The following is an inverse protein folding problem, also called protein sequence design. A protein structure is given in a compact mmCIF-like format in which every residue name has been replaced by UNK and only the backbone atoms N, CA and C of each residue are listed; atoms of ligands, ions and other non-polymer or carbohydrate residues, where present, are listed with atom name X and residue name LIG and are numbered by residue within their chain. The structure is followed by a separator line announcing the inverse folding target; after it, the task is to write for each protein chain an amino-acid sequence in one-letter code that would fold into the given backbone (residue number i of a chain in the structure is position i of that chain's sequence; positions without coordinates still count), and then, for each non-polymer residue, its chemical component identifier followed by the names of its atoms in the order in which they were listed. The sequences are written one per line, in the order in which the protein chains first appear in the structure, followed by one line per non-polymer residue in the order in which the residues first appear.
data_IF_333799889101
#
_entry.id   IF_333799889101
#
_cell.length_a   1.000
_cell.length_b   1.000
_cell.length_c   1.000
_cell.angle_alpha   90.00
_cell.angle_beta   90.00
_cell.angle_gamma   90.00
#
_symmetry.space_group_name_H-M   'P 1'
#
loop_
_entity.id
_entity.type
_entity.pdbx_description
1 polymer ?
#
# COMPACT_ATOMS: atom_id res chain seq x y z
N UNK A 1 -5.64 1.57 -20.39
CA UNK A 1 -6.94 1.73 -20.08
C UNK A 1 -7.06 1.38 -18.37
N UNK A 2 -7.57 2.33 -18.01
CA UNK A 2 -7.26 2.62 -16.48
C UNK A 2 -8.27 1.53 -15.56
N UNK A 3 -7.83 0.85 -14.35
CA UNK A 3 -8.41 0.08 -13.96
C UNK A 3 -9.10 0.41 -12.66
N UNK A 4 -10.23 0.18 -11.41
CA UNK A 4 -10.26 0.39 -9.95
C UNK A 4 -10.00 -0.60 -9.44
N UNK A 5 -9.21 -0.70 -8.54
CA UNK A 5 -8.38 -0.62 -7.60
C UNK A 5 -8.66 -0.65 -6.15
N UNK A 6 -8.58 -1.80 -5.22
CA UNK A 6 -9.23 -1.80 -3.44
C UNK A 6 -7.78 -2.28 -2.91
N UNK A 7 -7.27 -1.34 -1.40
CA UNK A 7 -6.53 -1.88 -0.94
C UNK A 7 -7.30 -1.72 0.75
N UNK A 8 -6.61 -2.11 1.48
CA UNK A 8 -6.54 -1.67 3.34
C UNK A 8 -5.44 -1.13 3.55
N UNK A 9 -5.44 -0.24 4.43
CA UNK A 9 -4.22 0.36 5.45
C UNK A 9 -4.68 0.27 6.72
N UNK A 10 -3.64 0.45 7.58
CA UNK A 10 -3.55 -0.27 9.02
C UNK A 10 -4.31 1.55 9.61
N UNK A 11 -3.95 2.96 8.86
CA UNK A 11 -4.34 3.92 9.61
C UNK A 11 -4.33 4.76 8.14
N UNK A 12 -5.03 5.70 8.26
CA UNK A 12 -5.20 6.89 7.56
C UNK A 12 -4.02 7.49 7.00
N UNK A 13 -2.83 7.16 8.28
CA UNK A 13 -1.52 8.07 7.43
C UNK A 13 -1.05 7.50 6.34
N UNK A 14 -1.13 5.79 6.90
CA UNK A 14 -0.21 4.99 5.84
C UNK A 14 -1.32 5.27 4.24
N UNK A 15 -2.25 5.37 3.94
CA UNK A 15 -3.49 5.56 2.66
C UNK A 15 -3.01 7.01 2.38
N UNK A 16 -2.10 7.77 2.88
CA UNK A 16 -2.19 9.27 2.76
C UNK A 16 -0.53 9.46 1.91
N UNK A 17 0.33 8.27 2.72
CA UNK A 17 1.97 8.22 2.32
C UNK A 17 2.00 7.84 0.60
N UNK A 18 0.49 6.97 0.44
CA UNK A 18 0.49 6.52 -0.92
C UNK A 18 -0.12 6.65 -1.97
N UNK A 19 -0.96 7.95 -1.81
CA UNK A 19 -1.61 8.93 -2.58
C UNK A 19 -0.33 9.60 -2.80
N UNK A 20 0.58 10.19 -1.77
CA UNK A 20 1.48 10.82 -2.06
C UNK A 20 2.35 10.54 -2.82
N UNK A 21 2.41 9.27 -3.76
CA UNK A 21 3.28 8.45 -4.88
C UNK A 21 2.24 8.74 -5.97
N UNK A 22 1.06 8.80 -5.90
CA UNK A 22 0.57 8.90 -7.35
C UNK A 22 -0.59 9.82 -6.75
N UNK A 23 -0.20 11.68 -6.77
CA UNK A 23 -0.74 12.39 -6.60
C UNK A 23 -1.67 12.78 -7.46
N UNK A 24 -1.43 11.80 -9.08
CA UNK A 24 -2.80 12.53 -9.69
C UNK A 24 -3.94 12.06 -9.67
N UNK A 25 -4.09 10.32 -9.17
CA UNK A 25 -4.90 9.96 -8.36
C UNK A 25 -5.91 10.34 -7.59
N UNK A 26 -7.20 10.22 -8.50
CA UNK A 26 -8.05 9.93 -6.99
C UNK A 26 -8.36 9.46 -6.00
N UNK A 27 -8.30 9.40 -4.86
CA UNK A 27 -8.29 8.46 -3.72
C UNK A 27 -9.69 8.43 -3.14
N UNK A 28 -10.52 7.40 -2.70
CA UNK A 28 -12.14 7.42 -1.86
C UNK A 28 -11.27 6.52 -0.65
N UNK A 29 -11.15 7.06 0.40
CA UNK A 29 -11.08 6.44 1.89
C UNK A 29 -12.33 6.11 2.65
N UNK A 30 -12.23 4.80 3.24
CA UNK A 30 -13.14 4.26 3.93
C UNK A 30 -13.05 4.29 4.97
N UNK A 31 -13.71 4.63 6.47
CA UNK A 31 -13.41 3.66 7.38
C UNK A 31 -14.07 2.63 7.23
N UNK A 32 -13.50 1.62 7.92
CA UNK A 32 -14.26 -0.27 7.65
C UNK A 32 -14.84 -0.07 9.40
N UNK A 33 -14.21 0.31 10.33
CA UNK A 33 -14.70 0.11 11.54
C UNK A 33 -14.30 1.53 12.49
N UNK A 34 -15.67 2.36 12.95
CA UNK A 34 -15.41 3.35 13.93
C UNK A 34 -14.30 3.76 14.87
N UNK A 35 -14.00 1.94 15.54
CA UNK A 35 -13.40 1.30 16.78
C UNK A 35 -12.12 1.68 16.29
N UNK A 36 -11.78 1.03 14.81
CA UNK A 36 -10.65 0.64 14.96
C UNK A 36 -9.90 1.66 13.42
N UNK A 37 -8.49 1.85 13.26
CA UNK A 37 -8.07 2.72 12.81
C UNK A 37 -7.17 2.61 11.32
N UNK A 38 -8.19 1.26 11.26
CA UNK A 38 -8.18 0.72 9.58
C UNK A 38 -8.80 1.50 8.69
N UNK A 39 -8.09 1.84 7.58
CA UNK A 39 -9.32 2.40 6.01
C UNK A 39 -9.33 1.22 5.57
N UNK A 40 -10.06 1.53 4.19
CA UNK A 40 -10.29 0.60 3.06
C UNK A 40 -10.04 1.87 2.29
N UNK A 41 -9.06 1.59 0.82
CA UNK A 41 -8.56 2.93 0.51
C UNK A 41 -9.49 2.46 -0.96
N UNK A 42 -10.31 3.20 -1.84
CA UNK A 42 -10.17 2.47 -3.60
C UNK A 42 -9.77 3.84 -4.49
N UNK A 43 -9.22 3.42 -5.35
CA UNK A 43 -8.66 4.46 -6.66
C UNK A 43 -8.34 3.86 -7.96
N UNK A 44 -8.31 5.19 -8.53
CA UNK A 44 -8.12 4.25 -10.44
C UNK A 44 -6.77 4.51 -10.69
N UNK A 45 -6.19 3.45 -11.85
CA UNK A 45 -5.09 3.90 -11.74
C UNK A 45 -4.80 2.78 -13.38
N UNK A 46 -3.68 3.66 -13.90
CA UNK A 46 -3.47 2.67 -15.37
C UNK A 46 -2.52 1.53 -14.90
N UNK A 47 -1.96 1.44 -13.65
CA UNK A 47 -0.45 0.95 -13.19
C UNK A 47 -1.40 -0.88 -13.13
N UNK A 48 -0.23 -1.57 -13.39
CA UNK A 48 -0.92 -3.17 -13.03
C UNK A 48 -0.37 -3.19 -11.82
N UNK A 49 -1.38 -4.58 -11.01
CA UNK A 49 -0.93 -4.75 -10.03
C UNK A 49 0.57 -4.53 -9.51
N UNK A 50 1.04 -5.34 -9.94
CA UNK A 50 2.69 -5.32 -9.83
C UNK A 50 3.59 -4.38 -9.67
N UNK A 51 2.64 -3.23 -10.60
CA UNK A 51 3.31 -2.33 -10.34
C UNK A 51 3.26 -1.13 -9.13
N UNK A 52 1.88 -1.27 -8.91
CA UNK A 52 1.17 -1.19 -7.74
C UNK A 52 2.11 -1.69 -6.31
N UNK A 53 2.25 -3.00 -6.25
CA UNK A 53 3.05 -3.67 -5.42
C UNK A 53 4.10 -3.13 -5.05
N UNK A 54 5.15 -3.05 -6.29
CA UNK A 54 6.69 -2.44 -6.66
C UNK A 54 6.28 -0.77 -5.73
N UNK A 55 5.20 0.22 -6.22
CA UNK A 55 5.49 1.44 -5.53
C UNK A 55 4.81 0.83 -3.64
N UNK A 56 4.05 0.15 -3.03
CA UNK A 56 3.89 -0.47 -1.34
C UNK A 56 4.99 -0.56 -0.99
N UNK A 57 5.91 -1.36 -1.63
CA UNK A 57 7.53 -2.04 -1.36
C UNK A 57 8.45 -1.05 -0.89
N UNK A 58 8.08 -0.25 -1.00
CA UNK A 58 8.92 1.47 -0.84
C UNK A 58 8.13 1.78 0.62
N UNK A 59 7.00 1.54 1.03
CA UNK A 59 6.20 1.88 2.10
C UNK A 59 6.85 1.38 3.36
N UNK A 60 7.58 2.04 4.20
CA UNK A 60 7.98 0.88 5.13
C UNK A 60 6.72 0.17 6.17
N UNK A 61 5.83 0.85 6.46
CA UNK A 61 4.45 -0.30 6.97
C UNK A 61 3.42 -0.49 5.30
N UNK A 62 4.04 -0.58 4.15
CA UNK A 62 3.09 -1.25 3.21
C UNK A 62 2.17 -2.59 3.34
N UNK A 63 2.59 -3.11 4.34
CA UNK A 63 2.37 -4.57 3.82
C UNK A 63 0.95 -5.33 4.11
N UNK A 64 0.05 -4.45 4.77
CA UNK A 64 -1.41 -4.45 4.59
C UNK A 64 -2.00 -4.40 3.49
N UNK A 65 -1.43 -3.05 2.81
CA UNK A 65 -1.54 -2.75 1.64
C UNK A 65 -1.55 -3.25 0.15
N UNK A 66 -0.25 -4.11 0.54
CA UNK A 66 0.38 -4.87 -0.54
C UNK A 66 -0.64 -6.48 -0.42
N UNK A 67 -0.75 -7.19 0.95
CA UNK A 67 -1.96 -7.93 1.15
C UNK A 67 -2.95 -8.19 0.71
N UNK A 68 -3.57 -7.07 0.74
CA UNK A 68 -4.62 -6.71 0.20
C UNK A 68 -5.61 -6.24 -0.62
N UNK A 69 -4.30 -5.31 -1.78
CA UNK A 69 -4.68 -4.86 -3.58
C UNK A 69 -5.06 -5.39 -4.27
N UNK A 70 -5.97 -5.35 -4.60
CA UNK A 70 -6.29 -6.04 -5.97
C UNK A 70 -7.79 -5.09 -6.79
N UNK A 71 -7.41 -5.95 -8.02
CA UNK A 71 -9.19 -4.98 -8.73
C UNK A 71 -10.41 -5.08 -7.65
N UNK A 72 -10.85 -4.18 -8.13
CA UNK A 72 -12.25 -4.08 -7.25
C UNK A 72 -13.32 -4.99 -7.42
N UNK A 73 -13.42 -5.59 -8.89
CA UNK A 73 -13.93 -6.46 -8.82
C UNK A 73 -14.06 -8.10 -8.36
N UNK A 74 -12.41 -8.10 -8.07
CA UNK A 74 -11.60 -9.08 -7.00
C UNK A 74 -11.69 -9.21 -6.06
N UNK A 75 -11.87 -7.85 -5.49
CA UNK A 75 -11.78 -7.24 -3.93
C UNK A 75 -12.60 -7.79 -2.76
N UNK A 76 -11.67 -8.30 -1.62
CA UNK A 76 -12.34 -9.04 -0.34
C UNK A 76 -12.54 -8.58 0.87
N UNK A 77 -11.88 -7.57 0.76
CA UNK A 77 -11.24 -7.19 1.98
C UNK A 77 -10.12 -8.24 3.18
N UNK A 78 -9.32 -9.39 3.14
CA UNK A 78 -8.68 -10.41 3.36
C UNK A 78 -7.56 -10.22 2.60
N UNK A 79 -6.40 -10.53 3.57
CA UNK A 79 -5.39 -10.33 3.47
C UNK A 79 -4.70 -12.00 2.73
N UNK A 80 -4.12 -11.49 1.73
CA UNK A 80 -3.24 -12.40 1.01
C UNK A 80 -1.39 -12.69 1.07
N UNK A 81 -1.55 -14.02 2.44
CA UNK A 81 -0.10 -13.78 2.82
C UNK A 81 0.81 -14.57 2.02
N UNK A 82 0.74 -14.84 0.94
CA UNK A 82 1.37 -15.23 -0.03
C UNK A 82 2.31 -13.68 -0.74
N UNK A 83 1.20 -12.91 -1.01
CA UNK A 83 2.21 -11.54 -1.12
C UNK A 83 3.16 -10.97 -0.67
N UNK A 84 4.44 -11.22 -0.98
CA UNK A 84 5.31 -10.51 0.22
C UNK A 84 6.23 -9.40 -0.91
N UNK A 85 6.44 -8.26 -0.09
CA UNK A 85 6.94 -7.09 -0.54
C UNK A 85 8.48 -7.05 0.12
N UNK A 86 8.93 -6.82 -0.97
CA UNK A 86 10.92 -6.51 -0.43
C UNK A 86 10.74 -5.03 -0.04
N UNK A 87 10.94 -5.25 1.32
CA UNK A 87 11.70 -3.34 2.09
C UNK A 87 12.89 -3.76 1.26
N UNK A 88 13.10 -3.05 0.07
CA UNK A 88 14.18 -2.98 0.02
C UNK A 88 15.56 -2.86 1.59
N UNK A 89 16.26 -4.01 1.62
CA UNK A 89 17.01 -3.77 2.85
C UNK A 89 17.40 -2.08 2.36
N UNK A 90 17.58 -1.86 4.68
CA UNK A 90 18.44 -0.98 4.49
C UNK A 90 19.35 -0.87 4.75
N UNK A 91 20.36 -0.33 3.57
CA UNK A 91 22.17 -0.35 3.49
C UNK A 91 22.13 0.26 4.44
N UNK A 92 22.84 -0.89 5.80
CA UNK A 92 23.27 -0.82 7.53
C UNK A 92 24.58 -0.52 6.53
N UNK A 93 25.31 0.06 6.17
CA UNK A 93 26.39 1.27 5.86
C UNK A 93 26.88 1.17 6.94
N UNK A 94 27.57 -0.08 7.40
CA UNK A 94 28.08 0.24 9.04
C UNK A 94 28.84 1.34 9.03
N UNK A 95 29.11 2.46 9.08
CA UNK A 95 30.31 3.22 9.43
C UNK A 95 30.92 2.92 10.90
N UNK A 96 32.07 1.81 10.82
CA UNK A 96 33.20 1.94 11.65
C UNK A 96 33.76 3.34 11.70
N UNK A 97 33.12 3.63 12.87
CA UNK A 97 33.86 4.85 14.04
C UNK A 97 35.03 4.38 14.42
N UNK A 98 35.83 3.98 13.42
CA UNK A 98 37.35 4.09 14.42
C UNK A 98 37.51 5.26 14.91
N UNK A 99 37.60 5.61 16.33
CA UNK A 99 38.69 6.46 16.90
C UNK A 99 39.26 5.69 18.65
#
# INVERSE_FOLDING_TARGET
MEQSYCFRAECLADALVFQQMLPEIEFTICSIDPELPDVEVRFKSTKTVPQLLNLIGNIEEGAVMAQTLAPEVSYTGKRNFSVKISNSEQGSAKSKWQA
#
